data_IF_288713815150
#
_entry.id   IF_288713815150
#
_cell.length_a   1.000
_cell.length_b   1.000
_cell.length_c   1.000
_cell.angle_alpha   90.00
_cell.angle_beta   90.00
_cell.angle_gamma   90.00
#
_symmetry.space_group_name_H-M   'P 1'
#
loop_
_entity.id
_entity.type
_entity.pdbx_description
1 polymer ?
#
# COMPACT_ATOMS: atom_id res chain seq x y z
N UNK A 1 12.78 -15.02 -61.50
CA UNK A 1 12.55 -15.74 -60.25
C UNK A 1 12.09 -14.82 -59.33
N UNK A 2 10.75 -15.25 -58.92
CA UNK A 2 10.26 -14.24 -57.78
C UNK A 2 10.75 -14.21 -56.43
N UNK A 3 11.80 -13.46 -56.00
CA UNK A 3 12.43 -13.57 -54.85
C UNK A 3 11.22 -13.16 -53.88
N UNK A 4 10.74 -13.74 -52.93
CA UNK A 4 9.89 -13.93 -51.70
C UNK A 4 10.40 -13.26 -50.91
N UNK A 5 9.98 -11.86 -50.44
CA UNK A 5 10.48 -10.89 -49.28
C UNK A 5 9.53 -11.62 -47.92
N UNK A 6 10.53 -12.11 -46.95
CA UNK A 6 9.37 -12.81 -45.79
C UNK A 6 9.47 -11.54 -44.94
N UNK A 7 8.60 -11.27 -44.78
CA UNK A 7 8.61 -9.92 -43.64
C UNK A 7 8.33 -10.59 -42.21
N UNK A 8 9.39 -10.71 -42.01
CA UNK A 8 9.40 -11.03 -40.58
C UNK A 8 8.43 -9.89 -39.56
N UNK A 9 7.08 -10.01 -38.61
CA UNK A 9 6.41 -9.44 -38.03
C UNK A 9 7.30 -9.59 -36.89
N UNK A 10 7.83 -8.50 -36.16
CA UNK A 10 8.42 -8.81 -35.04
C UNK A 10 7.33 -8.10 -34.03
N UNK A 11 6.60 -9.25 -33.08
CA UNK A 11 5.62 -8.93 -32.43
C UNK A 11 6.38 -8.24 -30.74
N UNK A 12 6.55 -7.22 -31.01
CA UNK A 12 6.74 -6.39 -29.39
C UNK A 12 5.87 -7.01 -28.58
N UNK A 13 6.04 -8.00 -27.87
CA UNK A 13 5.40 -8.18 -26.71
C UNK A 13 6.09 -7.30 -25.39
N UNK A 14 4.60 -6.25 -25.49
CA UNK A 14 4.77 -5.45 -24.53
C UNK A 14 4.95 -6.08 -22.80
N UNK A 15 6.13 -6.35 -22.20
CA UNK A 15 5.96 -6.75 -20.82
C UNK A 15 5.24 -5.68 -20.24
N UNK A 16 4.10 -5.90 -19.46
CA UNK A 16 3.22 -5.16 -18.65
C UNK A 16 4.51 -5.50 -16.81
N UNK A 17 4.44 -4.09 -17.21
CA UNK A 17 6.00 -4.12 -15.83
C UNK A 17 5.28 -3.86 -14.67
N UNK A 18 5.38 -4.69 -13.64
CA UNK A 18 4.19 -4.32 -12.56
C UNK A 18 5.00 -3.01 -11.87
N UNK A 19 4.46 -2.15 -11.33
CA UNK A 19 4.67 -1.01 -10.66
C UNK A 19 6.06 -1.31 -9.80
N UNK A 20 6.98 -0.60 -9.46
CA UNK A 20 7.60 -1.06 -8.12
C UNK A 20 7.26 -0.62 -7.22
N UNK A 21 7.51 -0.98 -5.69
CA UNK A 21 7.23 -0.98 -4.76
C UNK A 21 7.93 0.60 -4.52
N UNK A 22 6.77 1.28 -3.56
CA UNK A 22 7.66 2.85 -3.05
C UNK A 22 8.54 2.56 -1.79
N UNK A 23 9.63 3.26 -1.81
CA UNK A 23 10.90 3.21 -1.21
C UNK A 23 10.33 4.44 -0.01
N UNK A 24 9.91 3.93 1.37
CA UNK A 24 9.82 4.66 2.13
C UNK A 24 10.29 4.84 3.46
N UNK A 25 10.14 5.75 4.52
CA UNK A 25 11.22 6.04 5.45
C UNK A 25 9.85 6.44 6.38
N UNK A 26 10.17 5.94 7.67
CA UNK A 26 9.10 6.00 8.90
C UNK A 26 9.87 6.01 10.10
N UNK A 27 9.94 7.68 10.86
CA UNK A 27 10.62 7.59 12.07
C UNK A 27 12.13 6.83 11.63
N UNK A 28 12.82 7.26 10.65
CA UNK A 28 14.11 6.52 10.38
C UNK A 28 14.31 5.08 10.19
N UNK A 29 13.26 4.50 9.87
CA UNK A 29 12.94 2.66 9.30
C UNK A 29 12.41 2.53 8.43
N UNK A 30 13.57 2.10 6.90
CA UNK A 30 13.21 1.93 6.06
C UNK A 30 12.33 0.73 5.59
N UNK A 31 11.45 1.40 4.30
CA UNK A 31 10.15 0.51 4.31
C UNK A 31 9.52 0.20 3.06
N UNK A 32 9.19 -0.39 2.29
CA UNK A 32 8.53 -0.95 1.11
C UNK A 32 7.52 -0.77 0.96
N UNK A 33 6.26 -0.83 0.52
CA UNK A 33 5.23 -0.31 -0.03
C UNK A 33 4.63 -0.33 -1.26
N UNK A 34 3.61 -1.12 -1.74
CA UNK A 34 2.91 -1.36 -2.89
C UNK A 34 2.22 0.12 -3.07
N UNK A 35 1.72 0.95 -4.00
CA UNK A 35 1.18 1.65 -3.91
C UNK A 35 -0.53 1.93 -4.58
N UNK A 36 -1.24 2.10 -3.98
CA UNK A 36 -3.16 1.69 -3.88
C UNK A 36 -3.28 3.22 -4.28
N UNK A 37 -3.55 3.58 -5.51
CA UNK A 37 -3.96 5.04 -5.77
C UNK A 37 -5.43 5.18 -6.69
N UNK A 38 -6.05 3.82 -7.06
CA UNK A 38 -6.87 3.94 -7.76
C UNK A 38 -8.46 3.16 -6.96
N UNK A 39 -9.33 3.82 -7.38
CA UNK A 39 -10.54 3.04 -6.34
C UNK A 39 -10.59 1.43 -6.04
N UNK A 40 -10.30 0.44 -7.75
CA UNK A 40 -9.63 -0.62 -7.67
C UNK A 40 -8.88 -1.11 -7.09
N UNK A 41 -7.37 -0.48 -6.75
CA UNK A 41 -6.48 -0.48 -5.98
C UNK A 41 -6.79 -0.85 -4.58
N UNK A 42 -7.49 0.41 -4.18
CA UNK A 42 -8.08 0.33 -2.84
C UNK A 42 -9.07 -0.75 -2.46
N UNK A 43 -9.32 -0.95 -2.89
CA UNK A 43 -10.66 -1.89 -2.85
C UNK A 43 -9.98 -3.39 -2.55
N UNK A 44 -8.93 -3.77 -3.93
CA UNK A 44 -8.39 -4.91 -3.83
C UNK A 44 -7.49 -4.97 -2.60
N UNK A 45 -6.65 -4.11 -2.13
CA UNK A 45 -5.87 -3.66 -1.27
C UNK A 45 -4.88 -5.13 -0.91
N UNK A 46 -4.75 -6.04 0.02
CA UNK A 46 -3.77 -7.55 0.26
C UNK A 46 -4.99 -8.27 0.18
N UNK A 47 -6.03 -8.41 -0.70
CA UNK A 47 -6.82 -9.62 -0.38
C UNK A 47 -6.17 -10.58 -1.48
N UNK A 48 -6.23 -12.28 -0.68
CA UNK A 48 -5.74 -13.27 -1.25
C UNK A 48 -4.37 -13.14 -0.74
N UNK A 49 -3.82 -12.46 0.11
CA UNK A 49 -2.10 -12.34 -0.10
C UNK A 49 -1.90 -13.15 1.31
N UNK A 50 -1.29 -14.56 1.46
CA UNK A 50 -0.97 -15.24 2.72
C UNK A 50 0.70 -14.54 3.45
N UNK A 51 1.23 -14.00 2.79
CA UNK A 51 2.13 -13.02 3.16
C UNK A 51 2.97 -12.07 2.83
N UNK A 52 3.65 -11.18 3.72
CA UNK A 52 4.16 -10.36 3.03
C UNK A 52 6.05 -10.39 3.61
N UNK A 53 6.65 -9.94 2.51
CA UNK A 53 8.10 -9.25 2.67
C UNK A 53 8.03 -8.71 3.56
N UNK A 54 9.33 -8.90 4.25
CA UNK A 54 9.82 -8.15 5.53
C UNK A 54 10.25 -6.70 5.08
N UNK A 55 9.71 -5.87 5.70
CA UNK A 55 9.33 -4.34 5.68
C UNK A 55 8.88 -4.10 4.59
N UNK A 56 7.73 -4.98 4.27
CA UNK A 56 6.69 -4.57 3.13
C UNK A 56 5.37 -4.19 3.58
N UNK A 57 4.77 -3.81 2.79
CA UNK A 57 3.19 -3.65 3.07
C UNK A 57 3.09 -2.44 1.74
N UNK A 58 1.23 -2.07 2.00
CA UNK A 58 0.89 -1.04 1.63
C UNK A 58 0.05 0.02 1.48
N UNK A 59 0.50 0.74 0.66
CA UNK A 59 0.37 2.67 1.14
C UNK A 59 -0.81 2.97 -0.04
N UNK A 60 -2.33 3.10 0.86
CA UNK A 60 -3.32 3.48 0.56
C UNK A 60 -3.43 5.33 0.24
N UNK A 61 -3.78 5.72 -0.81
CA UNK A 61 -4.05 7.17 -1.14
C UNK A 61 -4.88 7.38 -1.38
N UNK A 62 -5.67 8.20 -0.72
CA UNK A 62 -7.42 7.87 -0.54
C UNK A 62 -7.46 9.97 -1.48
N UNK A 63 -8.62 9.48 -2.25
CA UNK A 63 -8.63 11.05 -2.85
C UNK A 63 -9.52 11.80 -2.37
N UNK A 64 -9.93 12.12 -0.75
CA UNK A 64 -10.03 12.54 0.09
C UNK A 64 -9.43 12.58 1.54
N UNK A 65 -9.16 13.87 2.49
CA UNK A 65 -8.94 14.24 3.25
C UNK A 65 -10.15 13.99 3.79
N UNK A 66 -10.60 12.62 4.77
CA UNK A 66 -11.91 12.89 5.39
C UNK A 66 -11.19 11.42 6.53
N UNK A 67 -11.81 11.05 7.40
CA UNK A 67 -12.04 9.76 8.56
C UNK A 67 -12.06 8.85 7.37
N UNK A 68 -10.95 7.34 6.73
CA UNK A 68 -11.28 6.50 6.15
C UNK A 68 -11.75 4.98 7.02
N UNK A 69 -12.35 4.19 6.34
CA UNK A 69 -11.85 2.90 7.15
C UNK A 69 -11.78 2.20 6.34
N UNK A 70 -11.06 0.56 7.02
CA UNK A 70 -10.53 -0.38 6.39
C UNK A 70 -11.47 -1.44 7.10
N UNK A 71 -11.06 -2.67 6.33
CA UNK A 71 -11.93 -4.08 6.49
C UNK A 71 -10.47 -5.00 6.15
N UNK A 72 -11.17 -6.20 6.63
CA UNK A 72 -10.30 -7.25 6.30
C UNK A 72 -11.16 -8.69 5.40
N UNK A 73 -11.83 -7.86 4.57
CA UNK A 73 -12.16 -9.40 3.47
C UNK A 73 -11.42 -9.91 2.60
N UNK A 74 -11.42 -11.21 2.86
CA UNK A 74 -10.75 -11.75 2.18
C UNK A 74 -9.06 -11.96 2.26
N UNK A 75 -9.05 -11.14 3.41
CA UNK A 75 -7.13 -11.25 3.47
C UNK A 75 -7.35 -11.67 4.93
N UNK A 76 -6.15 -12.85 4.50
CA UNK A 76 -5.57 -14.19 5.38
C UNK A 76 -4.71 -13.32 6.52
N UNK A 77 -4.09 -12.02 6.45
CA UNK A 77 -2.97 -11.33 7.35
C UNK A 77 -3.40 -11.02 7.73
N UNK A 78 -2.66 -10.72 9.71
CA UNK A 78 -2.73 -10.15 10.49
C UNK A 78 -2.04 -9.23 9.93
N UNK A 79 -2.76 -7.76 10.05
CA UNK A 79 -2.12 -6.13 9.49
C UNK A 79 -2.15 -5.43 10.67
N UNK A 80 -1.40 -4.12 10.75
CA UNK A 80 -1.24 -2.92 11.34
C UNK A 80 -1.38 -2.21 10.59
N UNK A 81 -2.70 -0.99 10.35
CA UNK A 81 -2.39 0.08 9.70
C UNK A 81 -2.08 1.12 10.31
N UNK A 82 -1.54 2.26 10.02
CA UNK A 82 -1.41 3.17 10.01
C UNK A 82 -1.65 4.94 9.32
N UNK A 83 -2.82 5.38 9.75
CA UNK A 83 -3.14 6.59 9.11
C UNK A 83 -2.17 7.74 9.18
N UNK A 84 -1.81 8.20 8.03
CA UNK A 84 -1.28 9.90 7.77
C UNK A 84 -2.28 10.51 7.35
N UNK A 85 -2.25 12.34 7.72
CA UNK A 85 -2.75 13.12 7.25
C UNK A 85 -2.21 14.16 5.44
N UNK A 86 -2.19 14.80 5.17
CA UNK A 86 -1.84 14.88 3.69
C UNK A 86 -0.08 15.58 3.90
N UNK A 87 -0.08 15.91 5.28
CA UNK A 87 1.61 16.20 5.08
C UNK A 87 1.96 15.17 5.38
N UNK A 88 1.59 13.88 5.84
CA UNK A 88 2.42 12.96 6.17
C UNK A 88 2.48 12.43 7.29
N UNK A 89 1.83 13.11 8.36
CA UNK A 89 2.04 13.09 9.84
C UNK A 89 0.92 11.72 10.39
N UNK A 90 1.41 11.32 11.11
CA UNK A 90 1.27 10.08 11.76
C UNK A 90 -0.46 10.26 12.49
N UNK A 91 -1.74 10.24 12.22
CA UNK A 91 -2.50 10.07 13.10
C UNK A 91 -3.20 9.63 14.07
N UNK A 92 -3.00 7.59 13.17
CA UNK A 92 -3.33 6.52 13.97
C UNK A 92 -2.99 5.30 14.00
N UNK A 93 -2.68 4.55 14.47
CA UNK A 93 -2.83 3.09 14.48
C UNK A 93 -3.23 2.38 14.67
N UNK A 94 -3.99 1.25 13.96
CA UNK A 94 -4.80 0.06 14.46
C UNK A 94 -4.63 -1.02 13.60
N UNK A 95 -4.95 -1.83 14.65
CA UNK A 95 -4.86 -3.34 14.39
C UNK A 95 -5.87 -4.62 13.78
N UNK A 96 -5.59 -4.86 12.68
CA UNK A 96 -6.52 -5.39 11.66
C UNK A 96 -6.18 -7.26 11.85
N UNK A 97 -7.37 -7.91 12.19
CA UNK A 97 -7.27 -9.48 12.23
C UNK A 97 -7.89 -9.95 10.93
N UNK A 98 -7.39 -11.09 10.25
CA UNK A 98 -7.67 -11.76 9.32
C UNK A 98 -8.94 -11.91 9.34
N UNK A 99 -9.95 -11.97 7.93
CA UNK A 99 -10.97 -11.96 7.55
C UNK A 99 -11.78 -11.17 8.06
N UNK A 100 -12.01 -10.31 9.17
CA UNK A 100 -12.86 -9.47 10.08
C UNK A 100 -13.15 -8.16 8.82
N UNK A 101 -14.42 -8.85 8.51
CA UNK A 101 -15.42 -7.81 7.56
C UNK A 101 -16.04 -6.58 8.59
N UNK A 102 -15.46 -6.20 9.72
CA UNK A 102 -15.95 -5.24 10.06
C UNK A 102 -14.82 -3.94 10.12
N UNK A 103 -15.93 -2.93 9.73
CA UNK A 103 -15.03 -1.74 9.22
C UNK A 103 -14.02 -1.02 10.48
N UNK A 104 -13.16 -0.52 9.69
CA UNK A 104 -12.59 0.14 11.03
C UNK A 104 -12.15 1.39 10.59
N UNK A 105 -12.08 2.40 11.23
CA UNK A 105 -12.20 3.74 10.97
C UNK A 105 -11.07 4.37 11.61
N UNK A 106 -10.31 5.52 10.78
CA UNK A 106 -9.31 6.49 11.63
C UNK A 106 -10.17 6.85 12.49
N UNK A 107 -9.63 7.54 13.52
CA UNK A 107 -9.82 8.54 14.66
C UNK A 107 -9.91 9.93 14.08
N UNK A 108 -9.35 10.30 13.32
CA UNK A 108 -9.08 11.51 12.56
C UNK A 108 -9.34 11.57 11.03
N UNK A 109 -9.08 12.59 10.33
CA UNK A 109 -8.97 12.63 9.34
C UNK A 109 -7.32 12.55 8.61
N UNK A 110 -7.94 11.67 7.59
CA UNK A 110 -6.40 11.03 7.08
C UNK A 110 -6.41 10.88 5.55
N UNK A 111 -5.34 11.37 5.02
CA UNK A 111 -4.61 11.03 3.24
C UNK A 111 -4.32 9.61 3.22
N UNK A 112 -3.71 8.76 3.95
CA UNK A 112 -3.34 7.65 3.31
C UNK A 112 -3.54 6.70 4.63
N UNK A 113 -3.30 5.26 4.45
CA UNK A 113 -3.08 4.41 5.33
C UNK A 113 -1.82 3.66 4.87
N UNK A 114 -1.20 3.16 5.50
CA UNK A 114 0.03 1.93 5.18
C UNK A 114 -0.07 0.77 6.11
N UNK A 115 -0.73 -0.31 6.12
CA UNK A 115 -0.64 -1.40 6.17
C UNK A 115 0.36 -2.54 6.10
N UNK A 116 0.53 -2.83 7.39
CA UNK A 116 2.31 -3.51 7.20
C UNK A 116 1.87 -5.14 8.28
N UNK A 117 2.60 -5.69 8.26
CA UNK A 117 2.51 -6.68 8.89
C UNK A 117 2.44 -6.43 10.68
N UNK A 118 1.33 -7.02 11.37
CA UNK A 118 0.94 -6.68 12.41
C UNK A 118 1.96 -6.67 13.89
N UNK A 119 2.07 -5.29 14.33
CA UNK A 119 3.04 -5.13 15.06
C UNK A 119 4.18 -4.32 14.72
N UNK A 120 4.70 -4.18 13.29
CA UNK A 120 5.75 -3.77 12.61
C UNK A 120 6.04 -1.88 13.29
N UNK A 121 4.71 -1.15 13.48
CA UNK A 121 5.14 -0.23 14.36
C UNK A 121 5.78 -0.05 15.29
N UNK A 122 4.87 -1.26 16.36
CA UNK A 122 5.52 -1.09 17.92
C UNK A 122 6.40 -1.40 18.02
N UNK A 123 6.95 -2.55 17.45
CA UNK A 123 8.31 -3.20 17.83
C UNK A 123 9.25 -2.03 17.39
N UNK A 124 8.87 -1.26 16.26
CA UNK A 124 10.07 -0.03 16.04
C UNK A 124 9.46 1.33 16.94
N UNK A 125 8.66 1.01 18.12
CA UNK A 125 8.71 2.15 18.69
C UNK A 125 8.84 3.73 17.71
N UNK A 126 7.26 3.60 17.03
CA UNK A 126 6.93 4.26 16.18
C UNK A 126 6.73 5.72 17.06
N UNK A 127 7.20 6.88 16.81
CA UNK A 127 6.07 7.75 17.45
C UNK A 127 5.24 8.65 17.12
N UNK A 128 4.76 9.34 18.19
CA UNK A 128 3.24 10.09 17.59
C UNK A 128 3.69 11.27 16.67
N UNK A 129 4.99 11.78 16.50
CA UNK A 129 5.22 12.52 15.67
C UNK A 129 5.71 11.98 14.07
N UNK A 130 5.81 11.16 14.14
CA UNK A 130 6.33 10.49 13.36
C UNK A 130 5.64 11.16 11.79
N UNK A 131 6.58 11.00 10.90
CA UNK A 131 6.30 11.10 9.17
C UNK A 131 6.60 10.46 8.40
N UNK A 132 5.91 10.05 7.21
CA UNK A 132 6.23 8.94 6.47
C UNK A 132 6.88 10.07 5.42
N UNK A 133 8.12 9.83 5.09
CA UNK A 133 8.82 10.07 3.60
C UNK A 133 8.71 9.39 2.16
N UNK A 134 8.82 9.79 1.55
CA UNK A 134 9.16 9.51 0.64
C UNK A 134 7.56 9.07 -0.71
N UNK A 135 6.62 9.85 0.06
CA UNK A 135 5.54 9.60 -0.60
C UNK A 135 5.68 10.20 -2.16
N UNK A 136 5.25 9.77 -3.06
CA UNK A 136 5.25 10.68 -4.54
C UNK A 136 4.33 11.88 -4.43
N UNK A 137 5.33 13.25 -4.93
CA UNK A 137 4.43 14.32 -5.46
C UNK A 137 3.54 13.95 -6.29
N UNK A 138 2.30 14.68 -6.57
CA UNK A 138 1.22 15.02 -7.61
C UNK A 138 1.62 15.57 -8.67
#
# INVERSE_FOLDING_TARGET
MPVALLLSLLVLAGTVQADEPLRLRLDGHELHAEYAQTVAQRERGLMGRSELAADSGMLFRFDEVRRHCLWMKDTPLRLSAAFFDEDGLLVDVIDLEPFNTQIRCSQRPARFALEMDQGWFAEREIGRDARLEGIPEE
#
